data_IF_421494936817
#
_entry.id   IF_421494936817
#
_cell.length_a   1.000
_cell.length_b   1.000
_cell.length_c   1.000
_cell.angle_alpha   90.00
_cell.angle_beta   90.00
_cell.angle_gamma   90.00
#
_symmetry.space_group_name_H-M   'P 1'
#
loop_
_entity.id
_entity.type
_entity.pdbx_description
1 polymer ?
#
# COMPACT_ATOMS: atom_id res chain seq x y z
N UNK A 1 9.94 -3.50 -15.61
CA UNK A 1 11.00 -3.96 -14.64
C UNK A 1 10.87 -3.99 -13.45
N UNK A 2 11.24 -5.19 -12.69
CA UNK A 2 11.01 -6.13 -11.40
C UNK A 2 11.95 -5.50 -10.44
N UNK A 3 11.94 -4.99 -9.47
CA UNK A 3 13.00 -5.14 -8.69
C UNK A 3 12.51 -5.60 -7.05
N UNK A 4 13.43 -6.26 -6.60
CA UNK A 4 13.04 -6.88 -4.83
C UNK A 4 13.65 -6.09 -4.37
N UNK A 5 13.38 -5.25 -2.98
CA UNK A 5 14.31 -4.83 -2.25
C UNK A 5 14.08 -5.50 -0.69
N UNK A 6 15.21 -6.09 -0.10
CA UNK A 6 15.17 -6.47 0.84
C UNK A 6 16.16 -5.02 2.10
N UNK A 7 15.41 -4.60 2.53
CA UNK A 7 15.36 -3.47 3.79
C UNK A 7 15.28 -4.01 5.03
N UNK A 8 16.72 -3.63 6.07
CA UNK A 8 16.69 -4.32 7.18
C UNK A 8 17.34 -3.45 7.66
N UNK A 9 16.90 -3.55 9.52
CA UNK A 9 17.78 -2.77 10.28
C UNK A 9 19.15 -2.83 10.42
N UNK A 10 19.80 -1.16 10.34
CA UNK A 10 21.51 -1.40 10.93
C UNK A 10 21.62 -2.03 12.30
N UNK A 11 22.38 -3.57 12.21
CA UNK A 11 22.39 -3.63 13.65
C UNK A 11 23.66 -3.20 14.70
N UNK A 12 24.12 -2.15 13.99
CA UNK A 12 25.04 -1.23 14.66
C UNK A 12 23.83 0.08 15.55
N UNK A 13 22.85 0.28 14.75
CA UNK A 13 22.38 1.29 15.49
C UNK A 13 20.98 0.94 15.91
N UNK A 14 20.38 -0.20 15.87
CA UNK A 14 19.33 -0.54 16.74
C UNK A 14 19.97 -1.49 18.18
N UNK A 15 21.04 -1.61 18.23
CA UNK A 15 21.47 -2.09 19.55
C UNK A 15 22.29 -0.94 20.65
N UNK A 16 22.64 0.24 19.67
CA UNK A 16 23.84 0.88 20.29
C UNK A 16 24.97 0.56 20.36
N UNK A 17 25.47 -0.65 19.39
CA UNK A 17 26.68 -0.74 19.59
C UNK A 17 27.38 -0.08 18.79
N UNK A 18 28.63 0.35 19.66
CA UNK A 18 29.69 1.52 19.18
C UNK A 18 30.96 0.58 18.30
N UNK A 19 30.46 0.76 17.05
CA UNK A 19 31.45 0.28 15.95
C UNK A 19 33.13 0.59 16.12
N UNK A 20 33.35 1.53 16.83
CA UNK A 20 34.80 1.72 16.98
C UNK A 20 35.27 1.24 18.12
N UNK A 21 34.30 0.50 18.75
CA UNK A 21 35.07 -0.45 20.29
C UNK A 21 34.75 -2.36 19.93
N UNK A 22 34.45 -2.70 18.68
CA UNK A 22 34.14 -3.87 18.42
C UNK A 22 35.23 -4.18 17.99
N UNK A 23 35.98 -5.61 17.99
CA UNK A 23 36.98 -6.06 17.01
C UNK A 23 36.12 -6.41 15.62
N UNK A 24 37.06 -6.54 14.72
CA UNK A 24 36.55 -6.55 12.93
C UNK A 24 35.56 -7.73 12.93
N UNK A 25 35.83 -9.04 13.09
CA UNK A 25 35.72 -10.16 13.19
C UNK A 25 34.10 -10.32 13.85
N UNK A 26 33.94 -9.22 14.93
CA UNK A 26 32.27 -9.44 15.26
C UNK A 26 31.77 -8.51 14.67
N UNK A 27 32.18 -7.36 14.33
CA UNK A 27 31.62 -6.42 13.40
C UNK A 27 31.07 -7.65 11.88
N UNK A 28 31.93 -8.03 11.40
CA UNK A 28 31.90 -9.24 9.95
C UNK A 28 30.79 -10.12 10.43
N UNK A 29 30.67 -10.95 11.87
CA UNK A 29 29.68 -11.49 11.75
C UNK A 29 28.57 -11.50 12.16
N UNK A 30 28.10 -10.27 12.10
CA UNK A 30 27.21 -9.54 12.85
C UNK A 30 26.42 -8.82 11.74
N UNK A 31 27.40 -8.45 10.76
CA UNK A 31 27.34 -7.95 9.07
C UNK A 31 25.95 -9.34 8.23
N UNK A 32 27.12 -10.12 8.70
CA UNK A 32 26.95 -11.90 7.96
C UNK A 32 25.63 -12.23 8.39
N UNK A 33 25.18 -12.05 9.77
CA UNK A 33 23.80 -12.60 10.47
C UNK A 33 22.68 -11.61 10.12
N UNK A 34 22.99 -10.27 9.19
CA UNK A 34 21.96 -9.55 9.23
C UNK A 34 21.67 -9.72 7.84
N UNK A 35 22.58 -10.11 6.94
CA UNK A 35 22.19 -10.39 5.53
C UNK A 35 22.24 -11.74 5.08
N UNK A 36 21.90 -13.05 5.98
CA UNK A 36 22.03 -13.96 5.64
C UNK A 36 20.52 -14.21 5.32
N UNK A 37 19.08 -13.35 5.84
CA UNK A 37 17.83 -13.81 5.20
C UNK A 37 18.02 -13.00 4.24
N UNK A 38 18.60 -12.23 3.75
CA UNK A 38 18.77 -11.48 2.64
C UNK A 38 18.64 -12.97 0.84
N UNK A 39 19.85 -13.50 1.07
CA UNK A 39 19.75 -14.55 0.06
C UNK A 39 18.76 -15.79 0.19
N UNK A 40 18.52 -15.99 1.16
CA UNK A 40 16.88 -17.02 1.25
C UNK A 40 15.59 -15.99 0.66
N UNK A 41 15.80 -15.19 0.74
CA UNK A 41 14.22 -13.88 0.47
C UNK A 41 14.74 -14.00 -0.69
N UNK A 42 16.06 -13.63 -1.56
CA UNK A 42 15.92 -12.93 -3.07
C UNK A 42 16.20 -14.47 -3.63
N UNK A 43 16.32 -15.79 -3.48
CA UNK A 43 16.26 -17.18 -3.97
C UNK A 43 14.69 -17.27 -4.00
N UNK A 44 14.07 -17.06 -3.17
CA UNK A 44 12.30 -17.19 -3.32
C UNK A 44 11.66 -16.15 -4.33
N UNK A 45 12.42 -14.74 -4.60
CA UNK A 45 12.05 -13.70 -5.23
C UNK A 45 12.34 -14.07 -6.58
N UNK A 46 13.62 -14.82 -6.71
CA UNK A 46 14.09 -15.24 -8.22
C UNK A 46 13.27 -16.58 -8.61
N UNK A 47 12.94 -17.50 -7.72
CA UNK A 47 11.64 -18.77 -8.46
C UNK A 47 10.23 -17.85 -8.65
N UNK A 48 9.72 -17.62 -7.90
CA UNK A 48 8.57 -16.43 -7.89
C UNK A 48 8.47 -15.51 -9.15
N UNK A 49 9.91 -15.15 -9.36
CA UNK A 49 9.55 -13.90 -10.72
C UNK A 49 10.54 -14.76 -11.98
N UNK A 50 10.51 -16.28 -12.16
CA UNK A 50 11.33 -16.89 -13.02
C UNK A 50 10.49 -16.32 -14.44
N UNK A 51 9.28 -15.78 -14.37
CA UNK A 51 8.53 -15.53 -15.49
C UNK A 51 9.12 -14.12 -16.36
N UNK A 52 9.67 -13.01 -15.11
CA UNK A 52 9.96 -12.08 -15.72
C UNK A 52 11.69 -12.15 -16.46
N UNK A 53 12.12 -11.82 -17.09
CA UNK A 53 13.29 -11.46 -18.16
C UNK A 53 14.76 -11.18 -16.78
N UNK A 54 15.15 -11.99 -17.22
CA UNK A 54 16.51 -11.61 -15.87
C UNK A 54 17.55 -10.33 -16.13
N UNK A 55 17.05 -9.93 -17.17
CA UNK A 55 17.60 -8.48 -17.78
C UNK A 55 16.74 -7.54 -17.17
N UNK A 56 15.30 -7.84 -17.12
CA UNK A 56 14.08 -7.46 -16.09
C UNK A 56 14.32 -6.87 -14.66
N UNK A 57 14.61 -7.91 -13.86
CA UNK A 57 15.11 -7.90 -12.48
C UNK A 57 16.37 -7.45 -12.20
N UNK A 58 16.01 -6.87 -10.79
CA UNK A 58 17.00 -6.66 -9.95
C UNK A 58 16.85 -6.75 -8.50
N UNK A 59 17.63 -7.19 -7.99
CA UNK A 59 17.62 -7.13 -6.49
C UNK A 59 18.62 -6.18 -5.82
N UNK A 60 17.88 -5.60 -4.66
CA UNK A 60 18.83 -4.50 -4.09
C UNK A 60 18.40 -5.12 -2.51
N UNK A 61 20.00 -5.20 -1.63
CA UNK A 61 20.10 -5.53 -0.25
C UNK A 61 20.10 -3.96 0.62
N UNK A 62 19.58 -3.48 1.33
CA UNK A 62 19.72 -2.39 1.78
C UNK A 62 19.77 -2.19 3.22
N UNK A 63 21.00 -1.69 4.12
CA UNK A 63 20.60 -1.37 5.49
C UNK A 63 19.91 -0.23 5.52
N UNK A 64 19.59 0.20 7.07
CA UNK A 64 19.18 1.21 7.51
C UNK A 64 17.75 1.48 8.04
N UNK A 65 16.94 2.52 8.19
CA UNK A 65 15.89 2.44 9.01
C UNK A 65 14.82 2.05 7.81
N UNK A 66 14.21 0.82 7.62
CA UNK A 66 13.44 0.22 7.10
C UNK A 66 12.44 0.53 6.33
N UNK A 67 11.63 1.69 7.07
CA UNK A 67 10.45 2.87 6.76
C UNK A 67 10.74 3.78 5.38
N UNK A 68 12.31 4.50 6.12
CA UNK A 68 13.34 5.65 5.16
C UNK A 68 14.03 5.03 4.43
N UNK A 69 14.21 3.88 4.42
CA UNK A 69 15.07 2.96 2.96
C UNK A 69 13.81 2.84 1.69
N UNK A 70 12.60 1.84 1.90
CA UNK A 70 11.64 1.56 1.31
C UNK A 70 10.68 3.13 0.88
N UNK A 71 10.60 3.51 1.63
CA UNK A 71 10.12 5.41 0.65
C UNK A 71 11.48 5.81 -0.30
N UNK A 72 12.41 5.51 0.75
CA UNK A 72 13.21 6.64 -0.31
C UNK A 72 13.64 5.75 -2.05
N UNK A 73 13.64 4.53 -1.71
CA UNK A 73 13.62 3.42 -3.59
C UNK A 73 12.19 3.90 -4.05
N UNK A 74 11.41 3.52 -3.19
CA UNK A 74 9.70 3.81 -4.06
C UNK A 74 9.59 5.07 -4.88
N UNK A 75 10.21 6.07 -4.74
CA UNK A 75 10.12 7.28 -5.09
C UNK A 75 10.79 7.34 -6.94
N UNK A 76 11.64 5.65 -7.04
CA UNK A 76 11.65 6.12 -8.35
C UNK A 76 11.43 4.95 -9.20
N UNK A 77 10.30 4.08 -8.77
CA UNK A 77 9.19 3.27 -9.08
C UNK A 77 7.81 3.79 -9.26
N UNK A 78 7.32 3.23 -10.29
CA UNK A 78 5.64 3.59 -10.72
C UNK A 78 4.93 2.99 -9.45
N UNK A 79 5.27 1.88 -9.25
CA UNK A 79 4.86 1.12 -7.39
C UNK A 79 5.24 0.57 -6.66
N UNK A 80 5.12 0.64 -5.52
CA UNK A 80 5.32 -0.29 -4.66
C UNK A 80 4.25 -1.46 -3.93
N UNK A 81 5.50 -2.56 -4.09
CA UNK A 81 3.99 -3.60 -3.36
C UNK A 81 4.51 -4.14 -2.07
N UNK A 82 3.98 -4.48 -1.18
CA UNK A 82 3.73 -5.16 0.01
C UNK A 82 3.12 -5.88 0.53
N UNK A 83 3.42 -6.73 1.10
CA UNK A 83 3.18 -7.67 2.25
C UNK A 83 1.95 -6.93 3.37
N UNK A 84 0.81 -7.33 3.60
CA UNK A 84 0.33 -7.02 4.73
C UNK A 84 0.65 -7.88 5.91
N UNK A 85 1.29 -7.17 7.35
CA UNK A 85 1.69 -7.96 7.78
C UNK A 85 0.54 -8.47 9.15
N UNK A 86 0.77 -9.96 9.89
CA UNK A 86 -0.31 -10.53 10.09
C UNK A 86 0.17 -10.15 11.59
N UNK A 87 -0.96 -9.81 12.93
CA UNK A 87 -0.90 -9.72 13.97
C UNK A 87 -0.29 -9.82 14.53
N UNK A 88 0.44 -11.64 14.68
CA UNK A 88 0.89 -12.32 15.31
C UNK A 88 1.97 -11.93 15.61
N UNK A 89 3.16 -11.64 14.66
CA UNK A 89 4.49 -11.41 14.62
C UNK A 89 5.18 -9.58 15.01
N UNK A 90 3.85 -8.72 15.43
CA UNK A 90 3.70 -7.30 16.02
C UNK A 90 4.72 -7.37 17.40
N UNK A 91 4.15 -8.21 18.41
CA UNK A 91 5.27 -7.77 19.74
C UNK A 91 6.39 -7.95 19.86
N UNK A 92 7.42 -8.52 18.75
CA UNK A 92 9.01 -8.61 19.09
C UNK A 92 9.72 -7.67 17.74
N UNK A 93 8.98 -6.82 17.22
CA UNK A 93 9.84 -6.38 15.97
C UNK A 93 9.37 -5.14 15.73
N UNK A 94 8.93 -4.15 16.89
CA UNK A 94 8.73 -2.84 16.27
C UNK A 94 9.41 -1.81 15.97
N UNK A 95 10.22 -1.83 15.53
CA UNK A 95 11.55 -1.12 14.46
C UNK A 95 11.42 -1.91 13.18
N UNK A 96 10.37 -3.14 12.53
CA UNK A 96 10.85 -3.44 11.67
C UNK A 96 9.20 -3.43 10.58
N UNK A 97 8.65 -1.96 11.62
CA UNK A 97 6.92 -1.83 11.14
C UNK A 97 7.17 -1.46 9.87
N UNK A 98 7.10 -1.39 8.68
CA UNK A 98 6.41 -0.49 7.13
C UNK A 98 4.92 -0.77 7.71
N UNK A 99 4.68 0.95 7.46
CA UNK A 99 3.58 1.78 7.14
C UNK A 99 3.42 2.13 6.04
N UNK A 100 2.57 1.18 5.27
CA UNK A 100 2.24 1.48 3.79
C UNK A 100 1.50 2.56 3.74
N UNK A 101 0.77 3.58 4.25
CA UNK A 101 0.57 4.74 4.11
C UNK A 101 1.74 5.74 4.11
N UNK A 102 2.27 5.91 5.37
CA UNK A 102 3.57 6.68 5.66
C UNK A 102 4.52 6.29 3.71
N UNK A 103 4.62 5.29 3.76
CA UNK A 103 5.63 5.10 2.44
C UNK A 103 5.03 5.97 1.02
N UNK A 104 3.43 5.68 1.12
CA UNK A 104 3.14 6.73 -0.32
C UNK A 104 2.87 8.15 0.21
N UNK A 105 2.77 8.53 1.69
CA UNK A 105 3.34 10.34 1.54
C UNK A 105 4.83 10.16 1.58
N UNK A 106 5.28 9.80 2.11
CA UNK A 106 6.96 9.83 1.63
C UNK A 106 7.75 9.89 0.33
N UNK A 107 7.18 8.53 -0.19
CA UNK A 107 7.62 8.71 -1.68
C UNK A 107 7.01 9.05 -2.70
N UNK A 108 5.68 9.64 -2.38
CA UNK A 108 4.61 10.53 -3.76
C UNK A 108 4.23 9.41 -4.36
N UNK A 109 4.29 8.07 -4.32
CA UNK A 109 4.21 6.91 -5.27
C UNK A 109 3.30 6.27 -4.50
N UNK A 110 2.23 5.56 -5.57
CA UNK A 110 1.11 4.36 -5.17
C UNK A 110 1.77 3.02 -4.34
N UNK A 111 1.05 2.91 -3.41
CA UNK A 111 1.64 1.19 -2.33
C UNK A 111 0.39 0.28 -2.99
N UNK A 112 0.68 -0.52 -3.11
CA UNK A 112 -0.45 -1.49 -2.94
C UNK A 112 0.01 -2.65 -2.04
N UNK A 113 -0.63 -2.92 -1.59
CA UNK A 113 -0.74 -3.72 -0.14
C UNK A 113 -1.51 -5.04 -0.13
N UNK A 114 -0.93 -6.05 -0.30
CA UNK A 114 -1.83 -7.18 -0.67
C UNK A 114 -1.73 -8.29 0.48
N UNK A 115 -2.82 -8.80 1.13
CA UNK A 115 -3.24 -9.79 2.04
C UNK A 115 -2.32 -10.97 2.01
N UNK A 116 -2.62 -11.55 3.04
CA UNK A 116 -1.70 -12.94 3.36
C UNK A 116 -1.86 -14.25 2.27
N UNK A 117 -3.30 -14.18 1.73
CA UNK A 117 -4.00 -14.64 0.93
C UNK A 117 -5.12 -13.90 -0.02
N UNK A 118 -4.71 -13.63 -1.18
CA UNK A 118 -5.38 -12.79 -1.82
C UNK A 118 -6.26 -13.64 -2.53
N UNK A 119 -7.26 -13.35 -3.33
CA UNK A 119 -7.67 -13.80 -4.28
C UNK A 119 -7.20 -14.01 -5.53
N UNK A 120 -6.70 -15.17 -6.04
CA UNK A 120 -6.24 -15.18 -7.45
C UNK A 120 -6.94 -14.25 -8.77
N UNK A 121 -7.91 -14.38 -8.41
CA UNK A 121 -9.09 -13.26 -9.51
C UNK A 121 -9.19 -11.68 -8.93
N UNK A 122 -8.38 -11.22 -8.65
CA UNK A 122 -8.59 -9.98 -7.63
C UNK A 122 -9.25 -8.69 -8.73
N UNK A 123 -8.02 -8.67 -9.62
CA UNK A 123 -7.72 -7.75 -10.60
C UNK A 123 -9.06 -7.91 -11.61
N UNK A 124 -9.90 -9.09 -11.69
CA UNK A 124 -10.80 -9.26 -12.81
C UNK A 124 -12.58 -8.97 -11.96
N UNK A 125 -11.75 -8.71 -10.41
CA UNK A 125 -13.38 -8.39 -9.98
C UNK A 125 -13.83 -6.93 -10.07
N UNK A 126 -15.13 -6.09 -9.11
CA UNK A 126 -14.82 -4.68 -9.14
C UNK A 126 -13.95 -3.90 -8.47
N UNK A 127 -13.52 -2.94 -9.03
CA UNK A 127 -12.70 -2.08 -8.34
C UNK A 127 -13.72 -1.11 -7.61
N UNK A 128 -13.29 -0.94 -6.16
CA UNK A 128 -13.72 0.27 -5.19
C UNK A 128 -12.69 0.96 -5.15
N UNK A 129 -13.73 2.11 -5.65
CA UNK A 129 -12.84 3.54 -5.43
C UNK A 129 -13.27 4.42 -4.08
N UNK A 130 -12.91 4.83 -3.36
CA UNK A 130 -13.34 5.40 -2.20
C UNK A 130 -12.53 6.98 -2.34
N UNK A 131 -13.83 7.51 -2.31
CA UNK A 131 -13.88 8.97 -2.98
C UNK A 131 -14.47 10.00 -1.82
N UNK A 132 -13.48 10.79 -1.28
CA UNK A 132 -13.99 11.66 -0.50
C UNK A 132 -14.07 13.39 -0.74
N UNK A 133 -13.50 13.62 -2.70
CA UNK A 133 -13.50 15.07 -2.95
C UNK A 133 -12.08 15.89 -2.86
N UNK A 134 -11.25 14.59 -2.42
CA UNK A 134 -9.92 15.71 -1.88
C UNK A 134 -9.08 14.94 -2.83
N UNK A 135 -7.57 15.84 -2.59
CA UNK A 135 -6.39 15.48 -3.19
C UNK A 135 -5.79 14.07 -3.10
N UNK A 136 -6.03 13.56 -2.51
CA UNK A 136 -5.47 12.07 -2.04
C UNK A 136 -6.25 11.19 -2.94
N UNK A 137 -7.48 10.93 -2.98
CA UNK A 137 -8.18 10.20 -3.54
C UNK A 137 -8.40 10.61 -4.97
N UNK A 138 -8.27 12.02 -5.41
CA UNK A 138 -8.42 12.40 -7.07
C UNK A 138 -7.05 11.71 -7.49
N UNK A 139 -6.00 11.27 -6.62
CA UNK A 139 -4.40 10.58 -6.89
C UNK A 139 -4.59 9.26 -7.25
N UNK A 140 -5.10 8.90 -6.00
CA UNK A 140 -5.56 7.83 -5.83
C UNK A 140 -6.24 6.86 -6.83
N UNK A 141 -6.87 7.85 -7.54
CA UNK A 141 -8.08 7.34 -8.30
C UNK A 141 -7.19 7.56 -9.81
N UNK A 142 -6.06 8.53 -10.32
CA UNK A 142 -5.30 8.42 -11.15
C UNK A 142 -4.18 7.26 -11.37
N UNK A 143 -3.86 6.88 -10.07
CA UNK A 143 -2.79 5.83 -9.86
C UNK A 143 -3.64 4.18 -10.44
N UNK A 144 -4.98 4.19 -9.42
CA UNK A 144 -5.54 3.20 -10.06
C UNK A 144 -5.71 2.68 -11.22
N UNK A 145 -5.64 3.81 -12.55
CA UNK A 145 -5.72 3.25 -13.65
C UNK A 145 -4.20 2.55 -14.29
N UNK A 146 -3.61 1.87 -13.31
CA UNK A 146 -2.50 0.86 -13.59
C UNK A 146 -3.51 -0.85 -13.23
N UNK A 147 -4.41 -0.73 -12.89
CA UNK A 147 -4.85 -1.10 -13.03
C UNK A 147 -6.37 -1.77 -13.77
N UNK A 148 -6.82 -0.70 -14.48
CA UNK A 148 -7.67 -0.80 -14.32
C UNK A 148 -7.98 -1.12 -16.31
N UNK A 149 -9.14 -1.37 -16.83
CA UNK A 149 -8.82 -2.06 -18.29
C UNK A 149 -10.44 -1.92 -19.09
N UNK A 150 -10.88 -1.54 -20.13
CA UNK A 150 -11.97 -1.43 -20.26
C UNK A 150 -12.62 -2.50 -20.18
N UNK A 151 -14.10 -2.21 -19.99
CA UNK A 151 -14.72 -3.36 -19.52
C UNK A 151 -15.00 -3.42 -18.14
N UNK A 152 -13.74 -2.86 -17.32
CA UNK A 152 -14.05 -3.36 -15.58
C UNK A 152 -15.19 -2.99 -14.90
N UNK A 153 -15.58 -3.02 -13.57
CA UNK A 153 -16.52 -3.08 -12.62
C UNK A 153 -15.93 -1.97 -11.87
N UNK A 154 -16.51 -0.36 -11.97
CA UNK A 154 -15.76 0.51 -10.61
C UNK A 154 -16.90 0.96 -10.25
N UNK A 155 -16.99 0.72 -9.15
CA UNK A 155 -17.94 1.30 -7.93
C UNK A 155 -16.86 2.61 -7.19
N UNK A 156 -17.40 3.71 -7.14
CA UNK A 156 -16.84 5.29 -6.77
C UNK A 156 -17.96 5.50 -5.46
N UNK A 157 -17.41 4.79 -4.19
CA UNK A 157 -18.22 4.78 -3.00
C UNK A 157 -17.83 6.17 -2.05
N UNK A 158 -18.60 7.47 -1.94
CA UNK A 158 -18.75 8.38 -0.91
C UNK A 158 -19.34 8.04 0.72
N UNK A 159 -18.71 8.39 1.45
CA UNK A 159 -19.32 8.04 2.71
C UNK A 159 -19.46 9.34 3.50
N UNK A 160 -20.50 9.47 3.72
CA UNK A 160 -21.11 10.64 4.69
C UNK A 160 -20.62 11.83 3.91
N UNK A 161 -20.80 12.10 2.98
CA UNK A 161 -20.34 13.07 2.03
C UNK A 161 -21.77 13.94 1.49
N UNK A 162 -21.42 15.22 1.10
CA UNK A 162 -22.38 15.88 -0.29
C UNK A 162 -22.47 14.84 -1.34
N UNK A 163 -23.85 14.60 -1.84
CA UNK A 163 -23.43 13.72 -3.01
C UNK A 163 -22.76 14.40 -4.30
N UNK A 164 -22.42 13.80 -4.93
CA UNK A 164 -21.06 13.61 -6.11
C UNK A 164 -21.52 14.66 -7.01
N UNK A 165 -22.55 14.31 -7.66
CA UNK A 165 -23.32 15.50 -8.44
C UNK A 165 -23.70 16.63 -8.16
N UNK A 166 -24.28 16.93 -6.44
CA UNK A 166 -23.98 18.47 -5.99
C UNK A 166 -22.56 18.78 -5.99
N UNK A 167 -21.55 18.15 -5.05
CA UNK A 167 -20.38 18.62 -5.37
C UNK A 167 -19.25 19.35 -6.23
N UNK A 168 -20.19 18.75 -7.60
CA UNK A 168 -19.68 19.08 -8.75
C UNK A 168 -20.57 19.21 -9.38
N UNK A 169 -21.17 20.16 -9.88
CA UNK A 169 -22.39 20.88 -10.72
C UNK A 169 -21.98 21.26 -12.07
N UNK A 170 -22.84 20.21 -13.27
CA UNK A 170 -22.68 20.33 -14.24
C UNK A 170 -21.47 19.20 -14.91
N UNK A 171 -20.69 18.59 -13.86
CA UNK A 171 -19.98 17.54 -14.36
C UNK A 171 -20.58 16.10 -14.65
N UNK A 172 -21.12 15.28 -16.01
CA UNK A 172 -21.95 14.00 -15.57
C UNK A 172 -20.78 12.84 -15.76
N UNK A 173 -20.11 12.11 -14.06
CA UNK A 173 -19.55 11.49 -13.87
C UNK A 173 -19.51 10.46 -14.31
N UNK A 174 -20.43 9.86 -14.59
CA UNK A 174 -20.79 8.35 -15.36
C UNK A 174 -20.12 8.62 -16.26
N UNK A 175 -20.70 10.04 -17.53
CA UNK A 175 -20.36 9.71 -18.89
C UNK A 175 -18.83 9.98 -18.83
N UNK A 176 -18.24 10.51 -17.68
CA UNK A 176 -16.51 10.83 -17.71
C UNK A 176 -15.79 9.37 -17.27
N UNK A 177 -16.55 8.53 -16.43
CA UNK A 177 -15.59 7.22 -16.85
C UNK A 177 -16.26 6.03 -17.46
N UNK A 178 -17.42 6.17 -18.11
CA UNK A 178 -17.80 5.38 -19.33
C UNK A 178 -16.70 5.48 -20.68
N UNK A 179 -16.38 6.94 -20.54
CA UNK A 179 -15.30 7.48 -21.96
C UNK A 179 -13.51 6.99 -21.37
N UNK A 180 -13.22 5.90 -20.28
CA UNK A 180 -12.46 5.40 -20.33
C UNK A 180 -12.82 3.99 -20.23
N UNK A 181 -13.85 3.57 -20.87
CA UNK A 181 -14.51 2.62 -21.04
C UNK A 181 -14.88 1.24 -20.18
N UNK A 182 -15.25 1.96 -19.01
CA UNK A 182 -15.27 1.43 -17.72
C UNK A 182 -16.95 0.94 -16.98
N UNK A 183 -17.09 -0.11 -16.68
CA UNK A 183 -18.49 -0.09 -16.30
C UNK A 183 -18.26 0.70 -14.85
N UNK A 184 -19.75 1.72 -14.72
CA UNK A 184 -19.41 2.77 -13.18
C UNK A 184 -20.65 2.75 -12.75
N UNK A 185 -20.55 2.68 -11.36
CA UNK A 185 -21.67 2.58 -10.39
C UNK A 185 -21.28 3.88 -9.48
N UNK A 186 -22.12 3.94 -8.75
CA UNK A 186 -22.02 5.36 -7.57
C UNK A 186 -22.65 5.40 -6.92
N UNK A 187 -21.75 4.95 -5.64
CA UNK A 187 -22.31 4.56 -4.59
C UNK A 187 -22.09 5.72 -2.82
N UNK A 188 -23.13 5.96 -3.01
CA UNK A 188 -23.16 7.00 -1.86
C UNK A 188 -23.82 6.73 -0.64
N UNK A 189 -23.18 6.43 0.31
CA UNK A 189 -23.44 5.64 1.76
C UNK A 189 -23.25 7.00 3.09
N UNK A 190 -24.27 7.28 3.48
CA UNK A 190 -24.88 7.69 4.76
C UNK A 190 -23.88 7.54 6.23
N UNK A 191 -23.43 8.35 6.76
CA UNK A 191 -22.78 8.17 8.01
C UNK A 191 -24.03 7.14 9.40
N UNK A 192 -22.95 5.80 9.50
CA UNK A 192 -24.52 4.97 10.43
C UNK A 192 -23.54 5.22 11.98
N UNK A 193 -23.84 4.53 12.41
CA UNK A 193 -22.68 3.63 14.03
C UNK A 193 -21.49 3.17 13.80
N UNK A 194 -21.09 2.85 12.72
CA UNK A 194 -20.08 2.00 12.16
C UNK A 194 -18.99 3.30 11.77
N UNK A 195 -17.96 2.64 11.64
CA UNK A 195 -16.46 4.04 11.43
C UNK A 195 -16.31 3.64 9.92
N UNK A 196 -15.89 4.97 9.08
CA UNK A 196 -15.16 5.06 7.75
C UNK A 196 -15.04 3.29 7.38
N UNK A 197 -14.10 2.62 8.01
CA UNK A 197 -12.99 1.84 7.91
C UNK A 197 -14.38 0.89 7.22
N UNK A 198 -15.42 0.39 8.71
CA UNK A 198 -15.92 -0.88 8.73
C UNK A 198 -16.79 -0.64 7.77
N UNK A 199 -17.29 0.54 7.31
CA UNK A 199 -18.27 0.61 6.40
C UNK A 199 -18.00 0.43 5.11
N UNK A 200 -16.75 1.01 4.77
CA UNK A 200 -16.00 0.80 3.55
C UNK A 200 -15.56 -0.88 3.12
N UNK A 201 -15.37 -1.21 4.24
CA UNK A 201 -15.02 -2.96 4.04
C UNK A 201 -15.90 -3.75 3.82
N UNK A 202 -17.28 -3.54 4.55
CA UNK A 202 -18.19 -3.74 4.61
C UNK A 202 -18.56 -3.91 2.93
N UNK A 203 -18.68 -2.61 2.84
CA UNK A 203 -19.38 -2.51 1.15
C UNK A 203 -18.69 -3.18 0.06
N UNK A 204 -17.11 -3.47 0.40
CA UNK A 204 -16.19 -4.15 -0.34
C UNK A 204 -16.59 -5.72 -0.74
N UNK A 205 -17.10 -6.11 0.54
CA UNK A 205 -17.19 -7.38 0.73
C UNK A 205 -18.87 -7.64 -0.13
N UNK A 206 -20.01 -6.79 0.43
CA UNK A 206 -20.38 -7.06 -0.36
C UNK A 206 -20.83 -6.95 -2.17
N UNK A 207 -20.36 -6.24 -2.71
CA UNK A 207 -20.15 -5.73 -3.99
C UNK A 207 -18.99 -6.75 -4.79
N UNK A 208 -18.33 -7.98 -3.71
CA UNK A 208 -17.58 -8.56 -4.43
C UNK A 208 -15.65 -7.96 -4.98
N UNK A 209 -15.70 -6.95 -4.22
CA UNK A 209 -14.32 -6.09 -4.63
C UNK A 209 -13.17 -7.42 -4.93
N UNK A 210 -12.18 -6.77 -6.02
CA UNK A 210 -11.51 -7.47 -5.92
C UNK A 210 -10.24 -6.79 -5.46
N UNK A 211 -10.22 -5.42 -5.74
CA UNK A 211 -9.41 -4.39 -5.45
C UNK A 211 -9.83 -3.14 -4.74
N UNK A 212 -9.47 -2.57 -3.15
CA UNK A 212 -9.47 -1.48 -2.96
C UNK A 212 -8.98 -0.36 -3.10
N UNK A 213 -8.97 0.81 -3.71
CA UNK A 213 -8.39 2.33 -4.29
C UNK A 213 -9.08 3.19 -3.04
N UNK A 214 -7.76 3.66 -2.79
CA UNK A 214 -8.01 5.03 -1.52
C UNK A 214 -6.55 5.76 -1.68
N UNK A 215 -7.08 6.86 -0.71
CA UNK A 215 -6.05 7.94 -0.54
C UNK A 215 -5.44 7.63 0.59
N UNK A 216 -4.14 7.89 0.76
CA UNK A 216 -3.73 8.17 2.01
C UNK A 216 -3.90 9.10 2.61
N UNK A 217 -3.81 9.35 4.19
CA UNK A 217 -3.10 10.46 5.05
C UNK A 217 -4.64 11.70 4.52
N UNK A 218 -4.96 12.19 4.69
CA UNK A 218 -6.11 13.80 4.50
C UNK A 218 -5.67 14.74 5.32
N UNK A 219 -5.01 14.10 6.85
CA UNK A 219 -4.77 14.70 8.01
C UNK A 219 -3.65 15.10 7.76
N UNK A 220 -2.70 16.54 7.85
CA UNK A 220 -1.61 17.25 8.09
C UNK A 220 -0.94 16.18 9.20
N UNK A 221 0.26 15.48 9.73
CA UNK A 221 1.12 14.28 10.52
C UNK A 221 1.23 15.75 11.98
N UNK A 222 0.70 16.91 11.71
CA UNK A 222 0.64 18.58 12.71
C UNK A 222 0.02 18.03 13.84
N UNK A 223 -0.96 17.39 13.30
CA UNK A 223 -1.99 16.90 14.69
C UNK A 223 -1.58 15.83 15.73
N UNK A 224 -0.49 15.95 16.38
CA UNK A 224 -0.21 15.36 17.07
C UNK A 224 -1.52 14.64 17.99
N UNK A 225 -1.67 13.02 17.70
CA UNK A 225 -2.24 11.86 18.76
C UNK A 225 -2.98 11.33 17.81
N UNK A 226 -3.58 11.96 16.50
CA UNK A 226 -4.17 11.07 15.66
C UNK A 226 -3.65 10.04 14.73
N UNK A 227 -3.06 8.75 15.46
CA UNK A 227 -1.98 7.87 14.34
C UNK A 227 -3.23 6.89 14.92
N UNK A 228 -3.89 6.68 13.59
CA UNK A 228 -4.61 5.45 13.45
C UNK A 228 -6.35 5.95 13.04
N UNK A 229 -6.52 6.18 11.71
CA UNK A 229 -7.66 6.88 11.37
C UNK A 229 -7.74 5.15 9.85
N UNK A 230 -9.03 5.74 9.23
CA UNK A 230 -9.29 4.64 8.07
C UNK A 230 -8.46 4.10 7.00
N UNK A 231 -6.85 4.93 7.22
CA UNK A 231 -6.05 4.01 6.49
C UNK A 231 -5.39 2.87 7.27
N UNK A 232 -5.32 2.99 8.46
CA UNK A 232 -4.45 2.30 8.86
C UNK A 232 -5.01 1.00 9.42
N UNK A 233 -6.59 1.13 10.25
CA UNK A 233 -7.58 0.31 10.26
C UNK A 233 -7.59 -0.94 8.70
N UNK A 234 -7.84 -0.27 7.63
CA UNK A 234 -8.25 -0.98 6.14
C UNK A 234 -6.44 -1.79 5.99
N UNK A 235 -5.26 -0.82 6.55
CA UNK A 235 -4.39 -1.35 6.19
C UNK A 235 -4.29 -3.41 6.41
N UNK A 236 -4.33 -2.87 8.19
CA UNK A 236 -4.17 -4.13 9.02
C UNK A 236 -5.35 -5.04 8.81
N UNK A 237 -6.43 -4.71 8.25
CA UNK A 237 -7.85 -5.88 8.48
C UNK A 237 -8.28 -5.66 7.16
N UNK A 238 -7.97 -5.55 6.07
CA UNK A 238 -8.80 -5.42 4.89
C UNK A 238 -8.07 -6.91 4.28
N UNK A 239 -9.29 -7.97 3.56
CA UNK A 239 -9.42 -9.27 3.16
C UNK A 239 -8.78 -8.99 1.37
N UNK A 240 -8.91 -8.00 0.55
CA UNK A 240 -8.45 -7.86 -0.75
C UNK A 240 -7.42 -6.70 -0.70
N UNK A 241 -6.39 -6.65 -1.99
CA UNK A 241 -5.29 -5.81 -2.26
C UNK A 241 -5.87 -4.38 -1.90
N UNK A 242 -5.44 -3.56 -1.12
CA UNK A 242 -5.90 -2.16 -1.29
C UNK A 242 -4.35 -1.11 -1.93
N UNK A 243 -4.98 -0.58 -2.77
CA UNK A 243 -4.06 0.45 -3.62
C UNK A 243 -4.31 1.68 -2.94
N UNK A 244 -3.14 2.47 -2.34
CA UNK A 244 -2.95 3.61 -1.34
C UNK A 244 -1.95 4.28 -2.39
N UNK A 245 -2.49 6.04 -2.18
CA UNK A 245 -2.10 7.32 -2.81
C UNK A 245 -2.15 8.07 -2.22
N UNK A 246 -1.26 9.23 -2.01
CA UNK A 246 -1.21 10.54 -1.64
C UNK A 246 -0.70 11.12 -2.52
#
# INVERSE_FOLDING_TARGET
DLTGLFAHGNPFLSRQLHKAWMPQKMQDAIVEAADSPSDDIREKFDEICQVVPAEKKTWINSGGSVQTTVARYSRLFDLTILGMHEKSFAHNLSHLELFPDRIALESGRPVLVFPSNPPMDCFDKTIVIAWDGKRAAARALADAKLFLRAGHNVDLVSIGRMPLAEATPGVDIEKLFKNHGWNVTISEIPLSKKTISQTLVEHCRNVDAGLLVMGAYEHSPLREGLFGGVTQDISLGAEIPVLMSH
#
